data_IF_615372512974
#
_entry.id   IF_615372512974
#
_cell.length_a   1.000
_cell.length_b   1.000
_cell.length_c   1.000
_cell.angle_alpha   90.00
_cell.angle_beta   90.00
_cell.angle_gamma   90.00
#
_symmetry.space_group_name_H-M   'P 1'
#
loop_
_entity.id
_entity.type
_entity.pdbx_description
1 polymer ?
#
# COMPACT_ATOMS: atom_id res chain seq x y z
N UNK A 1 17.29 9.96 -11.55
CA UNK A 1 16.72 8.27 -11.08
C UNK A 1 16.23 8.18 -9.77
N UNK A 2 14.92 7.51 -9.95
CA UNK A 2 14.71 7.09 -8.66
C UNK A 2 14.43 5.27 -8.52
N UNK A 3 15.52 4.82 -7.45
CA UNK A 3 15.98 3.11 -7.16
C UNK A 3 15.36 2.87 -5.99
N UNK A 4 15.54 2.79 -4.99
CA UNK A 4 15.68 2.09 -3.92
C UNK A 4 13.89 2.94 -2.89
N UNK A 5 14.09 4.07 -3.36
CA UNK A 5 12.84 4.93 -2.56
C UNK A 5 11.45 4.63 -3.11
N UNK A 6 11.52 4.15 -4.47
CA UNK A 6 9.98 3.86 -5.10
C UNK A 6 9.28 2.98 -4.28
N UNK A 7 10.55 2.01 -3.81
CA UNK A 7 9.76 0.84 -2.58
C UNK A 7 9.76 1.29 -1.06
N UNK A 8 10.51 2.42 -0.97
CA UNK A 8 10.66 2.62 0.63
C UNK A 8 9.58 3.23 0.89
N UNK A 9 9.09 4.29 0.21
CA UNK A 9 7.91 5.15 0.12
C UNK A 9 7.39 5.32 -1.43
N UNK A 10 6.86 4.06 -1.75
CA UNK A 10 5.67 4.79 -3.13
C UNK A 10 5.04 5.72 -3.55
N UNK A 11 4.60 6.50 -2.10
CA UNK A 11 3.46 7.44 -2.19
C UNK A 11 4.03 8.79 -2.79
N UNK A 12 5.55 8.70 -2.54
CA UNK A 12 6.24 9.90 -3.00
C UNK A 12 5.88 9.79 -4.56
N UNK A 13 5.53 9.30 -5.32
CA UNK A 13 5.61 9.24 -6.58
C UNK A 13 4.11 9.64 -7.50
N UNK A 14 3.51 9.62 -6.64
CA UNK A 14 2.33 11.22 -6.32
C UNK A 14 2.13 12.45 -7.03
N UNK A 15 3.69 12.75 -6.16
CA UNK A 15 4.24 14.02 -6.77
C UNK A 15 5.03 14.64 -7.98
N UNK A 16 5.40 13.37 -8.38
CA UNK A 16 6.30 13.39 -9.83
C UNK A 16 5.13 13.81 -10.73
N UNK A 17 3.92 14.04 -11.31
CA UNK A 17 4.10 14.59 -12.58
C UNK A 17 3.81 15.85 -12.63
N UNK A 18 3.37 16.91 -11.11
CA UNK A 18 3.29 18.04 -10.99
C UNK A 18 4.41 18.53 -10.74
N UNK A 19 5.75 17.90 -10.06
CA UNK A 19 7.04 18.38 -10.41
C UNK A 19 7.70 18.26 -11.85
N UNK A 20 7.84 17.33 -12.33
CA UNK A 20 8.65 17.30 -13.70
C UNK A 20 8.05 17.59 -14.98
N UNK A 21 6.50 17.48 -14.92
CA UNK A 21 5.94 17.88 -16.06
C UNK A 21 4.84 18.98 -16.63
N UNK A 22 4.96 19.90 -15.17
CA UNK A 22 3.79 20.50 -14.83
C UNK A 22 2.68 20.82 -15.25
N UNK A 23 2.14 19.14 -14.94
CA UNK A 23 0.98 18.95 -15.08
C UNK A 23 0.37 19.01 -14.01
N UNK A 24 -0.70 19.28 -13.57
CA UNK A 24 -1.93 19.56 -12.55
C UNK A 24 -2.03 18.25 -11.91
N UNK A 25 -1.62 18.46 -10.19
CA UNK A 25 -1.74 17.62 -9.52
C UNK A 25 -3.20 16.48 -9.35
N UNK A 26 -3.13 15.62 -10.08
CA UNK A 26 -4.14 14.34 -9.18
C UNK A 26 -3.76 14.22 -7.81
N UNK A 27 -3.81 14.78 -6.90
CA UNK A 27 -4.43 14.50 -5.52
C UNK A 27 -5.22 13.47 -5.51
N UNK A 28 -4.52 12.00 -5.40
CA UNK A 28 -5.13 10.87 -4.83
C UNK A 28 -4.65 10.74 -3.09
N UNK A 29 -6.03 10.40 -2.10
CA UNK A 29 -5.41 9.69 -1.14
C UNK A 29 -4.78 8.64 -0.67
N UNK A 30 -3.93 8.51 0.13
CA UNK A 30 -3.62 6.89 0.23
C UNK A 30 -4.79 5.75 -0.13
N UNK A 31 -5.95 6.30 0.81
CA UNK A 31 -6.85 5.78 0.85
C UNK A 31 -7.62 5.18 -0.48
N UNK A 32 -7.70 6.15 -1.47
CA UNK A 32 -8.40 6.12 -2.59
C UNK A 32 -8.01 5.24 -3.63
N UNK A 33 -5.90 5.35 -3.48
CA UNK A 33 -5.16 4.49 -4.21
C UNK A 33 -5.07 3.09 -3.56
N UNK A 34 -5.35 2.55 -1.98
CA UNK A 34 -5.84 1.56 -1.71
C UNK A 34 -6.86 0.44 -2.39
N UNK A 35 -7.65 1.59 -2.08
CA UNK A 35 -8.88 1.03 -2.18
C UNK A 35 -8.70 0.60 -3.83
N UNK A 36 -7.91 1.35 -4.63
CA UNK A 36 -8.17 0.73 -6.21
C UNK A 36 -7.01 0.13 -6.72
N UNK A 37 -6.09 -0.37 -5.54
CA UNK A 37 -5.42 -1.58 -6.06
C UNK A 37 -5.85 -2.64 -5.09
N UNK A 38 -6.60 -2.77 -4.24
CA UNK A 38 -7.05 -3.60 -3.44
C UNK A 38 -8.83 -4.76 -4.60
N UNK A 39 -8.89 -3.76 -5.87
CA UNK A 39 -9.78 -4.24 -6.42
C UNK A 39 -8.75 -5.10 -7.17
N UNK A 40 -7.62 -4.85 -7.60
CA UNK A 40 -6.59 -5.15 -8.73
C UNK A 40 -6.56 -6.45 -7.87
N UNK A 41 -5.95 -6.48 -6.69
CA UNK A 41 -5.53 -7.53 -5.80
C UNK A 41 -6.55 -8.51 -5.92
N UNK A 42 -7.96 -8.23 -5.77
CA UNK A 42 -8.93 -9.02 -6.02
C UNK A 42 -9.00 -9.85 -7.22
N UNK A 43 -8.77 -9.36 -8.25
CA UNK A 43 -9.03 -9.87 -9.67
C UNK A 43 -8.16 -10.79 -9.94
N UNK A 44 -6.93 -10.25 -9.42
CA UNK A 44 -5.92 -11.22 -9.38
C UNK A 44 -5.46 -12.68 -8.62
N UNK A 45 -5.77 -12.85 -7.62
CA UNK A 45 -6.45 -13.67 -6.98
C UNK A 45 -7.17 -14.88 -7.64
N UNK A 46 -8.36 -14.28 -7.80
CA UNK A 46 -9.32 -14.29 -8.52
C UNK A 46 -8.80 -15.57 -9.84
N UNK A 47 -7.37 -15.38 -10.22
CA UNK A 47 -6.96 -16.06 -11.31
C UNK A 47 -5.65 -16.62 -11.05
N UNK A 48 -5.60 -17.06 -9.57
CA UNK A 48 -4.90 -17.80 -9.09
C UNK A 48 -3.62 -16.91 -8.59
N UNK A 49 -2.85 -15.82 -8.51
CA UNK A 49 -1.91 -15.20 -8.45
C UNK A 49 -1.85 -14.98 -6.59
N UNK A 50 -0.59 -15.64 -6.31
CA UNK A 50 -0.53 -15.46 -4.90
C UNK A 50 -0.33 -13.42 -4.48
N UNK A 51 -1.04 -13.37 -3.38
CA UNK A 51 -0.86 -12.28 -2.56
C UNK A 51 0.39 -11.43 -2.64
N UNK A 52 1.62 -12.46 -2.33
CA UNK A 52 3.16 -12.21 -2.08
C UNK A 52 3.38 -11.23 -3.18
N UNK A 53 3.35 -11.69 -4.41
CA UNK A 53 3.51 -10.95 -5.62
C UNK A 53 3.51 -9.39 -5.69
N UNK A 54 1.86 -9.48 -5.14
CA UNK A 54 1.80 -8.23 -5.43
C UNK A 54 1.75 -7.16 -4.49
N UNK A 55 1.46 -7.76 -2.79
CA UNK A 55 1.49 -6.95 -1.22
C UNK A 55 3.07 -6.87 -0.85
N UNK A 56 4.20 -7.01 -1.94
CA UNK A 56 5.93 -6.73 -1.49
C UNK A 56 5.74 -5.37 -2.40
N UNK A 57 4.85 -4.58 -2.78
CA UNK A 57 5.01 -3.21 -3.53
C UNK A 57 4.28 -2.54 -2.34
N UNK A 58 3.38 -2.76 -1.34
CA UNK A 58 2.65 -1.93 -0.94
C UNK A 58 3.23 -2.19 0.68
N UNK A 59 4.23 -2.51 1.40
CA UNK A 59 5.21 -2.34 2.57
C UNK A 59 5.68 -0.60 2.45
N UNK A 60 6.30 -0.24 1.88
CA UNK A 60 6.26 1.22 2.05
C UNK A 60 5.24 2.05 2.21
N UNK A 61 3.81 1.70 1.41
CA UNK A 61 3.26 2.65 1.28
C UNK A 61 2.49 3.62 2.08
N UNK A 62 2.45 3.04 3.70
CA UNK A 62 1.93 4.31 4.57
C UNK A 62 3.23 4.75 5.09
N UNK A 63 4.56 4.57 4.54
CA UNK A 63 6.03 5.36 5.33
C UNK A 63 5.40 7.15 5.69
N UNK A 64 6.20 6.82 7.06
CA UNK A 64 6.09 7.78 8.04
C UNK A 64 4.62 8.07 8.27
N UNK A 65 3.42 7.31 8.27
CA UNK A 65 2.58 7.67 8.91
C UNK A 65 2.25 6.85 10.57
N UNK A 66 1.72 7.10 11.25
CA UNK A 66 0.86 6.42 12.04
C UNK A 66 0.54 4.95 11.94
N UNK A 67 0.89 3.95 12.40
CA UNK A 67 0.52 2.64 12.03
C UNK A 67 1.43 2.33 11.07
N UNK A 68 2.43 2.80 10.46
CA UNK A 68 3.13 2.30 9.52
C UNK A 68 3.80 0.83 9.85
N UNK A 69 4.70 0.38 11.22
CA UNK A 69 5.11 -0.22 11.30
C UNK A 69 3.94 -1.50 11.55
N UNK A 70 2.95 -1.28 12.29
CA UNK A 70 1.97 -2.28 11.98
C UNK A 70 1.45 -3.26 11.14
N UNK A 71 1.42 -2.05 9.71
CA UNK A 71 1.27 -2.25 8.29
C UNK A 71 1.97 -3.40 7.43
N UNK A 72 3.62 -2.76 7.59
CA UNK A 72 4.82 -3.48 7.27
C UNK A 72 4.71 -4.88 7.78
N UNK A 73 4.79 -4.85 9.52
CA UNK A 73 4.73 -6.40 10.01
C UNK A 73 3.56 -7.47 9.84
N UNK A 74 2.31 -6.72 9.70
CA UNK A 74 1.15 -7.56 9.33
C UNK A 74 1.48 -8.50 7.94
N UNK A 75 1.23 -7.53 6.76
CA UNK A 75 1.67 -8.01 5.54
C UNK A 75 2.88 -9.23 5.52
N UNK A 76 4.26 -8.78 6.04
CA UNK A 76 5.29 -9.29 5.80
C UNK A 76 5.42 -10.85 6.74
N UNK A 77 4.34 -10.85 7.54
CA UNK A 77 4.05 -12.31 8.33
C UNK A 77 3.28 -13.11 7.39
N UNK A 78 2.00 -12.17 7.02
CA UNK A 78 1.00 -13.48 6.68
C UNK A 78 0.81 -13.28 5.34
N UNK A 79 1.09 -12.55 4.35
CA UNK A 79 0.71 -12.54 3.08
C UNK A 79 1.98 -13.33 1.83
N UNK A 80 2.69 -14.31 2.84
CA UNK A 80 3.50 -15.38 2.33
C UNK A 80 2.48 -17.10 1.84
N UNK A 81 2.08 -16.83 3.06
CA UNK A 81 0.81 -18.39 3.01
C UNK A 81 -0.07 -18.45 1.89
N UNK A 82 0.30 -18.96 0.93
CA UNK A 82 -0.19 -19.71 0.07
C UNK A 82 -1.89 -19.39 -0.32
N UNK A 83 -2.77 -19.42 1.07
CA UNK A 83 -3.73 -19.03 1.10
C UNK A 83 -4.41 -17.92 1.68
N UNK A 84 -3.41 -16.92 1.75
CA UNK A 84 -3.46 -15.23 2.07
C UNK A 84 -3.97 -14.70 1.12
N UNK A 85 -5.56 -14.32 1.37
CA UNK A 85 -5.91 -13.52 0.68
C UNK A 85 -6.10 -11.82 0.91
N UNK A 86 -7.08 -10.98 0.18
CA UNK A 86 -6.78 -9.82 0.36
C UNK A 86 -7.75 -9.32 1.94
N UNK A 87 -7.86 -10.09 3.09
CA UNK A 87 -7.83 -9.87 4.04
C UNK A 87 -6.98 -9.40 5.09
N UNK A 88 -5.49 -10.19 4.27
CA UNK A 88 -3.99 -9.45 5.23
C UNK A 88 -3.67 -7.99 4.64
N UNK A 89 -4.14 -7.36 3.26
CA UNK A 89 -4.20 -6.63 3.70
C UNK A 89 -5.64 -5.35 4.40
N UNK A 90 -6.75 -5.85 3.96
CA UNK A 90 -7.77 -5.31 4.79
C UNK A 90 -7.48 -5.13 6.54
N UNK A 91 -6.98 -6.00 7.38
CA UNK A 91 -6.33 -5.96 8.40
C UNK A 91 -5.47 -5.27 8.90
N UNK A 92 -4.16 -5.29 7.98
CA UNK A 92 -3.27 -4.39 8.14
C UNK A 92 -4.09 -2.83 7.92
N UNK A 93 -4.93 -2.24 7.18
CA UNK A 93 -5.45 -1.63 6.78
C UNK A 93 -6.21 -0.71 7.95
N UNK A 94 -6.54 -1.50 8.71
CA UNK A 94 -7.66 -1.45 10.14
C UNK A 94 -6.69 -1.18 10.60
N UNK A 95 -5.20 -1.49 10.59
CA UNK A 95 -4.44 -1.14 12.38
C UNK A 95 -4.17 0.48 11.79
N UNK A 96 -3.56 0.71 10.40
CA UNK A 96 -3.62 2.53 10.22
C UNK A 96 -4.30 3.47 10.61
N UNK A 97 -5.65 2.82 10.66
CA UNK A 97 -7.18 3.56 10.60
C UNK A 97 -6.71 3.88 12.00
N UNK A 98 -7.08 2.39 12.67
CA UNK A 98 -7.11 2.77 14.56
C UNK A 98 -5.63 3.37 15.18
N UNK A 99 -4.28 3.73 14.55
CA UNK A 99 -3.40 4.26 14.66
C UNK A 99 -3.80 5.90 14.58
N UNK A 100 -4.11 5.91 13.54
CA UNK A 100 -4.36 7.52 12.51
C UNK A 100 -5.24 7.89 14.05
N UNK A 101 -6.51 7.51 14.43
CA UNK A 101 -7.59 7.72 15.13
C UNK A 101 -7.20 7.90 16.54
N UNK A 102 -5.97 7.41 17.16
CA UNK A 102 -5.42 7.36 18.28
C UNK A 102 -4.24 9.08 18.53
N UNK A 103 -3.76 9.07 17.63
CA UNK A 103 -3.12 10.23 17.03
C UNK A 103 -3.87 11.59 16.52
N UNK A 104 -5.13 11.48 16.33
CA UNK A 104 -5.03 13.13 16.57
C UNK A 104 -5.97 13.64 17.67
#
# INVERSE_FOLDING_TARGET
MIGREAYRDPYLLTDVDSLIFDEDRIYQSRWTILAAYKAYIADQLARGVYLKHMSRHLLGFFHGEPGARAWRSHIGRYASDPRAGLEVIEEAERKVQAALEQAA
#
